data_IF_261594937097
#
_entry.id   IF_261594937097
#
_cell.length_a   1.000
_cell.length_b   1.000
_cell.length_c   1.000
_cell.angle_alpha   90.00
_cell.angle_beta   90.00
_cell.angle_gamma   90.00
#
_symmetry.space_group_name_H-M   'P 1'
#
loop_
_entity.id
_entity.type
_entity.pdbx_description
1 polymer ?
#
# COMPACT_ATOMS: atom_id res chain seq x y z
N UNK A 1 27.75 -34.61 -46.38
CA UNK A 1 27.10 -33.58 -47.10
C UNK A 1 26.85 -33.12 -45.58
N UNK A 2 27.64 -32.58 -44.49
CA UNK A 2 27.78 -31.28 -44.08
C UNK A 2 27.18 -30.23 -43.63
N UNK A 3 26.53 -29.84 -42.59
CA UNK A 3 25.91 -28.78 -42.29
C UNK A 3 26.74 -28.22 -40.99
N UNK A 4 27.99 -27.71 -41.10
CA UNK A 4 29.03 -26.65 -40.51
C UNK A 4 27.99 -25.45 -39.92
N UNK A 5 27.43 -25.15 -38.88
CA UNK A 5 27.23 -23.81 -38.50
C UNK A 5 28.24 -23.52 -37.11
N UNK A 6 29.29 -23.19 -36.74
CA UNK A 6 29.74 -21.90 -36.28
C UNK A 6 30.11 -21.91 -34.53
N UNK A 7 30.37 -23.09 -34.22
CA UNK A 7 30.88 -22.83 -32.72
C UNK A 7 32.32 -22.52 -33.17
N UNK A 8 32.62 -21.12 -33.57
CA UNK A 8 34.45 -20.85 -33.22
C UNK A 8 34.45 -20.64 -31.67
N UNK A 9 35.88 -21.45 -31.30
CA UNK A 9 36.38 -21.36 -29.92
C UNK A 9 36.21 -19.53 -29.45
N UNK A 10 36.19 -19.19 -30.48
CA UNK A 10 36.37 -17.17 -29.75
C UNK A 10 35.10 -17.03 -29.53
N UNK A 11 34.13 -17.90 -30.15
CA UNK A 11 32.54 -17.76 -29.11
C UNK A 11 32.41 -18.24 -28.09
N UNK A 12 33.10 -19.36 -27.72
CA UNK A 12 32.87 -19.77 -26.63
C UNK A 12 34.13 -18.42 -25.16
N UNK A 13 34.91 -18.52 -25.87
CA UNK A 13 36.26 -17.58 -25.34
C UNK A 13 35.26 -16.33 -24.67
N UNK A 14 34.44 -16.02 -26.21
CA UNK A 14 33.64 -14.20 -25.43
C UNK A 14 32.28 -15.20 -24.33
N UNK A 15 31.94 -16.12 -24.98
CA UNK A 15 30.91 -15.99 -23.78
C UNK A 15 31.21 -16.51 -22.49
N UNK A 16 32.53 -16.68 -22.26
CA UNK A 16 33.34 -17.36 -20.88
C UNK A 16 33.73 -15.71 -20.60
N UNK A 17 33.65 -14.74 -20.71
CA UNK A 17 34.57 -13.23 -20.55
C UNK A 17 33.32 -12.85 -20.07
N UNK A 18 32.18 -12.94 -20.99
CA UNK A 18 30.67 -11.82 -20.43
C UNK A 18 30.27 -12.39 -19.49
N UNK A 19 30.44 -14.20 -19.13
CA UNK A 19 30.08 -14.80 -18.11
C UNK A 19 30.61 -14.30 -16.68
N UNK A 20 32.11 -14.19 -16.54
CA UNK A 20 33.12 -13.65 -15.59
C UNK A 20 32.76 -12.34 -15.50
N UNK A 21 32.77 -11.31 -16.61
CA UNK A 21 32.38 -9.98 -16.54
C UNK A 21 31.21 -9.56 -15.57
N UNK A 22 30.59 -10.89 -15.57
CA UNK A 22 29.51 -10.34 -15.41
C UNK A 22 29.03 -10.66 -13.47
N UNK A 23 29.53 -11.50 -13.36
CA UNK A 23 29.99 -12.19 -11.88
C UNK A 23 30.62 -10.60 -10.89
N UNK A 24 31.87 -10.21 -11.42
CA UNK A 24 32.55 -9.10 -10.89
C UNK A 24 32.18 -7.74 -11.02
N UNK A 25 30.99 -7.76 -11.89
CA UNK A 25 30.05 -6.24 -12.65
C UNK A 25 29.82 -5.88 -11.46
N UNK A 26 29.60 -4.75 -11.82
CA UNK A 26 29.43 -3.68 -10.04
C UNK A 26 28.14 -4.38 -9.60
N UNK A 27 27.09 -4.43 -10.75
CA UNK A 27 25.61 -4.50 -10.34
C UNK A 27 25.43 -6.56 -9.33
N UNK A 28 25.96 -7.33 -10.04
CA UNK A 28 26.29 -8.14 -9.33
C UNK A 28 26.95 -8.61 -7.87
N UNK A 29 28.05 -8.30 -8.54
CA UNK A 29 29.42 -8.07 -7.16
C UNK A 29 28.43 -7.28 -5.80
N UNK A 30 28.06 -5.98 -5.73
CA UNK A 30 27.60 -5.67 -4.34
C UNK A 30 26.24 -6.38 -4.21
N UNK A 31 26.05 -7.57 -4.63
CA UNK A 31 24.61 -8.36 -4.13
C UNK A 31 25.15 -9.71 -3.75
N UNK A 32 26.20 -10.78 -4.42
CA UNK A 32 26.88 -11.57 -4.12
C UNK A 32 27.64 -11.94 -2.61
N UNK A 33 26.71 -11.66 -1.88
CA UNK A 33 27.61 -11.85 -0.55
C UNK A 33 28.53 -13.15 -0.53
N UNK A 34 28.60 -14.14 -1.51
CA UNK A 34 29.37 -15.33 -1.79
C UNK A 34 30.56 -14.80 -2.24
N UNK A 35 30.73 -13.73 -3.82
CA UNK A 35 31.76 -13.53 -4.00
C UNK A 35 32.46 -12.78 -3.24
N UNK A 36 31.90 -11.86 -2.66
CA UNK A 36 32.33 -10.36 -1.29
C UNK A 36 32.91 -11.56 -0.30
N UNK A 37 32.27 -12.37 0.11
CA UNK A 37 33.18 -13.18 1.09
C UNK A 37 34.53 -13.96 0.51
N UNK A 38 34.85 -14.28 -0.75
CA UNK A 38 36.12 -14.53 -1.43
C UNK A 38 36.79 -13.57 -1.64
N UNK A 39 36.58 -12.71 -2.24
CA UNK A 39 37.20 -11.30 -2.43
C UNK A 39 38.48 -10.74 -1.30
N UNK A 40 37.39 -11.40 0.43
CA UNK A 40 38.05 -10.86 1.44
C UNK A 40 38.83 -11.88 1.82
N UNK A 41 39.16 -13.22 1.30
CA UNK A 41 40.22 -13.77 1.87
C UNK A 41 41.78 -13.63 1.36
N UNK A 42 41.34 -13.66 0.08
CA UNK A 42 43.31 -13.45 -0.26
C UNK A 42 43.24 -12.46 -1.15
N UNK A 43 43.23 -10.82 -1.13
CA UNK A 43 43.56 -9.55 -1.14
C UNK A 43 42.92 -9.27 -2.71
N UNK A 44 41.28 -10.12 -2.74
CA UNK A 44 40.57 -10.20 -3.63
C UNK A 44 41.01 -11.23 -4.87
N UNK A 45 41.38 -11.84 -4.71
CA UNK A 45 41.52 -13.14 -5.82
C UNK A 45 41.06 -14.32 -5.25
N UNK A 46 40.48 -14.72 -6.05
CA UNK A 46 39.34 -16.03 -6.27
C UNK A 46 39.68 -17.28 -7.04
N UNK A 47 40.26 -18.20 -6.76
CA UNK A 47 40.19 -19.31 -7.73
C UNK A 47 39.90 -19.72 -8.61
N UNK A 48 40.22 -19.69 -9.71
CA UNK A 48 39.27 -20.40 -10.85
C UNK A 48 38.75 -21.81 -10.49
N UNK A 49 38.59 -23.06 -9.61
CA UNK A 49 38.29 -23.58 -9.02
C UNK A 49 37.02 -23.22 -7.89
N UNK A 50 36.81 -22.06 -7.60
CA UNK A 50 35.27 -21.42 -6.75
C UNK A 50 34.39 -21.01 -8.06
N UNK A 51 35.27 -20.61 -9.21
CA UNK A 51 34.42 -20.03 -10.20
C UNK A 51 33.88 -21.09 -10.90
N UNK A 52 34.79 -22.47 -10.88
CA UNK A 52 34.08 -23.48 -11.69
C UNK A 52 32.73 -24.41 -10.92
N UNK A 53 32.64 -23.71 -9.65
CA UNK A 53 31.44 -24.54 -9.11
C UNK A 53 30.27 -23.85 -9.39
N UNK A 54 30.17 -22.72 -10.13
CA UNK A 54 29.02 -21.34 -10.97
C UNK A 54 28.30 -22.23 -11.68
N UNK A 55 27.35 -22.75 -11.74
CA UNK A 55 26.71 -23.93 -12.63
C UNK A 55 26.73 -22.80 -13.97
N UNK A 56 26.55 -21.62 -14.42
CA UNK A 56 26.65 -20.89 -15.35
C UNK A 56 28.26 -21.28 -16.69
N UNK A 57 29.18 -20.79 -15.58
CA UNK A 57 30.07 -20.87 -15.99
C UNK A 57 30.51 -22.66 -16.48
N UNK A 58 30.35 -23.43 -15.50
CA UNK A 58 30.67 -24.65 -15.48
C UNK A 58 29.77 -25.70 -16.58
N UNK A 59 28.69 -24.61 -17.11
CA UNK A 59 28.17 -25.28 -18.50
C UNK A 59 28.50 -24.93 -19.71
N UNK A 60 29.62 -23.84 -19.62
CA UNK A 60 30.61 -23.31 -20.71
C UNK A 60 31.51 -23.68 -21.04
N UNK A 61 32.42 -24.09 -19.71
CA UNK A 61 33.67 -24.45 -19.86
C UNK A 61 34.42 -25.32 -18.30
N UNK A 62 34.96 -26.52 -18.49
CA UNK A 62 35.21 -27.13 -17.29
C UNK A 62 37.20 -27.05 -17.25
N UNK A 63 37.87 -26.16 -18.18
CA UNK A 63 38.73 -25.97 -18.69
C UNK A 63 39.31 -24.54 -18.30
N UNK A 64 40.42 -24.54 -16.90
CA UNK A 64 41.22 -23.58 -16.69
C UNK A 64 42.02 -22.87 -17.63
N UNK A 65 42.63 -23.28 -18.57
CA UNK A 65 43.26 -22.73 -19.44
C UNK A 65 42.66 -21.96 -20.18
N UNK A 66 41.65 -22.42 -20.71
CA UNK A 66 40.85 -21.53 -21.84
C UNK A 66 40.24 -20.43 -21.01
N UNK A 67 39.95 -20.53 -19.90
CA UNK A 67 39.38 -19.40 -19.15
C UNK A 67 40.50 -18.20 -18.74
N UNK A 68 41.53 -18.80 -18.08
CA UNK A 68 42.94 -17.63 -18.34
C UNK A 68 42.92 -17.17 -19.90
N UNK A 69 43.04 -17.63 -20.48
CA UNK A 69 42.84 -17.40 -22.19
C UNK A 69 41.93 -16.51 -22.62
N UNK A 70 40.77 -16.44 -22.46
CA UNK A 70 39.45 -15.91 -22.44
C UNK A 70 39.42 -14.51 -21.82
N UNK A 71 39.96 -14.58 -20.57
CA UNK A 71 40.37 -13.39 -19.35
C UNK A 71 41.58 -12.29 -19.99
N UNK A 72 42.13 -12.78 -20.55
CA UNK A 72 43.34 -11.74 -21.36
C UNK A 72 43.14 -10.72 -21.92
N UNK A 73 41.86 -10.37 -22.51
CA UNK A 73 41.66 -8.94 -23.31
C UNK A 73 40.51 -8.43 -21.91
N UNK A 74 40.35 -8.90 -20.93
CA UNK A 74 39.59 -7.93 -20.54
C UNK A 74 40.01 -6.75 -19.25
N UNK A 75 39.51 -5.41 -19.32
CA UNK A 75 40.13 -4.83 -18.50
C UNK A 75 39.45 -4.93 -16.84
N UNK A 76 38.41 -6.01 -17.17
CA UNK A 76 38.02 -5.39 -15.36
C UNK A 76 38.32 -6.76 -14.50
N UNK A 77 39.13 -7.66 -15.08
CA UNK A 77 39.70 -8.97 -14.57
C UNK A 77 41.27 -9.08 -15.06
N UNK A 78 41.93 -8.88 -13.64
CA UNK A 78 43.01 -9.42 -13.31
C UNK A 78 43.04 -11.05 -13.43
N UNK A 79 44.05 -12.12 -14.46
CA UNK A 79 44.30 -13.18 -14.16
C UNK A 79 46.12 -13.32 -13.01
N UNK A 80 45.82 -14.10 -12.31
CA UNK A 80 47.12 -14.70 -12.20
C UNK A 80 48.07 -15.09 -12.95
N UNK A 81 49.71 -14.70 -12.38
CA UNK A 81 50.76 -15.44 -13.21
C UNK A 81 50.54 -16.92 -13.85
N UNK A 82 50.30 -17.94 -12.81
CA UNK A 82 49.86 -19.18 -12.79
C UNK A 82 48.53 -19.63 -13.17
N UNK A 83 47.92 -18.48 -13.90
CA UNK A 83 46.89 -18.68 -14.25
C UNK A 83 45.70 -19.32 -13.12
N UNK A 84 45.89 -19.73 -12.40
CA UNK A 84 44.81 -20.10 -11.45
C UNK A 84 44.22 -19.66 -10.44
N UNK A 85 44.04 -18.18 -10.54
CA UNK A 85 43.51 -17.13 -9.74
C UNK A 85 42.88 -16.15 -10.37
N UNK A 86 41.95 -15.18 -10.60
CA UNK A 86 41.41 -14.17 -10.84
C UNK A 86 40.90 -12.96 -9.82
N UNK A 87 41.16 -11.74 -10.16
CA UNK A 87 40.61 -10.98 -9.15
C UNK A 87 40.17 -10.00 -10.02
N UNK A 88 39.12 -9.08 -9.35
CA UNK A 88 38.54 -7.91 -10.11
C UNK A 88 39.91 -6.58 -10.40
N UNK A 89 40.43 -6.15 -11.18
CA UNK A 89 41.09 -5.54 -11.53
C UNK A 89 41.29 -3.67 -10.74
N UNK A 90 42.16 -3.50 -9.41
CA UNK A 90 42.68 -2.75 -8.35
C UNK A 90 42.43 -0.90 -9.28
N UNK A 91 42.66 -1.04 -10.89
CA UNK A 91 42.18 -0.02 -11.72
C UNK A 91 41.08 0.52 -11.78
N UNK A 92 39.92 -0.60 -11.79
CA UNK A 92 38.68 -0.64 -11.96
C UNK A 92 38.05 -1.07 -10.14
N UNK A 93 37.93 0.08 -9.58
CA UNK A 93 37.19 -0.28 -7.71
C UNK A 93 35.87 -0.81 -7.96
N UNK A 94 35.20 -0.85 -6.92
CA UNK A 94 33.95 -1.21 -7.38
C UNK A 94 33.18 0.63 -6.67
N UNK A 95 32.15 0.73 -7.89
CA UNK A 95 31.53 1.64 -6.93
C UNK A 95 30.92 1.77 -5.40
N UNK A 96 30.48 3.20 -4.57
CA UNK A 96 30.63 3.20 -3.53
C UNK A 96 28.65 2.24 -3.83
N UNK A 97 28.75 1.54 -2.52
CA UNK A 97 27.67 1.20 -2.28
C UNK A 97 26.25 1.75 -2.02
N UNK A 98 26.08 3.08 -2.23
CA UNK A 98 25.30 4.36 -2.00
C UNK A 98 23.65 4.25 -2.75
N UNK A 99 22.96 4.71 -1.80
CA UNK A 99 21.48 4.51 -2.67
C UNK A 99 21.88 5.47 -3.42
N UNK A 100 22.19 6.50 -4.18
CA UNK A 100 22.77 7.10 -5.34
C UNK A 100 22.83 6.35 -6.21
N UNK A 101 23.84 5.40 -6.28
CA UNK A 101 24.07 4.36 -7.31
C UNK A 101 23.13 3.34 -7.57
N UNK A 102 22.20 2.90 -6.48
CA UNK A 102 21.16 1.89 -7.06
C UNK A 102 20.16 3.21 -7.77
N UNK A 103 19.89 4.31 -7.14
CA UNK A 103 18.96 5.25 -7.91
C UNK A 103 19.36 5.51 -9.76
N UNK A 104 20.57 5.80 -9.62
CA UNK A 104 21.07 5.22 -11.32
C UNK A 104 20.52 4.17 -11.77
N UNK A 105 21.13 3.28 -11.06
CA UNK A 105 20.75 1.80 -11.96
C UNK A 105 19.26 1.43 -11.56
N UNK A 106 18.44 2.16 -10.91
CA UNK A 106 16.87 1.99 -11.26
C UNK A 106 16.86 2.78 -12.43
N UNK A 107 17.37 4.09 -12.57
CA UNK A 107 16.29 4.96 -13.94
C UNK A 107 17.20 4.26 -15.16
N UNK A 108 18.11 3.02 -15.13
CA UNK A 108 18.29 2.47 -16.50
C UNK A 108 18.49 1.14 -16.73
N UNK A 109 17.11 1.01 -15.47
CA UNK A 109 16.77 -0.27 -15.44
C UNK A 109 14.97 -0.54 -15.73
N UNK A 110 14.61 -1.38 -16.72
CA UNK A 110 13.45 -1.38 -17.64
C UNK A 110 12.72 -2.61 -16.64
N UNK A 111 11.56 -2.43 -16.51
CA UNK A 111 10.77 -3.88 -16.25
C UNK A 111 9.33 -4.07 -17.07
N UNK A 112 9.79 -5.59 -17.92
CA UNK A 112 9.60 -6.31 -18.93
C UNK A 112 8.58 -7.48 -18.49
N UNK A 113 7.06 -7.12 -18.59
CA UNK A 113 5.83 -8.90 -18.01
C UNK A 113 5.67 -8.97 -19.26
N UNK A 114 5.38 -10.49 -19.66
CA UNK A 114 4.47 -10.65 -20.83
C UNK A 114 5.44 -12.36 -21.29
N UNK A 115 6.46 -12.41 -20.86
CA UNK A 115 7.00 -14.02 -21.15
C UNK A 115 6.28 -15.02 -20.67
N UNK A 116 6.78 -16.05 -21.59
CA UNK A 116 5.95 -17.19 -21.20
C UNK A 116 7.36 -18.10 -20.03
N UNK A 117 6.44 -18.73 -19.03
CA UNK A 117 7.14 -19.41 -17.79
C UNK A 117 7.98 -20.26 -18.19
N UNK A 118 8.05 -20.61 -19.13
CA UNK A 118 9.14 -21.38 -19.93
C UNK A 118 10.39 -20.64 -20.80
N UNK A 119 10.02 -19.57 -20.85
CA UNK A 119 11.48 -19.12 -21.76
C UNK A 119 12.88 -19.06 -20.74
N UNK A 120 13.74 -19.31 -21.45
CA UNK A 120 14.80 -19.06 -20.79
C UNK A 120 15.70 -17.56 -20.54
N UNK A 121 17.03 -17.45 -19.69
CA UNK A 121 17.48 -16.44 -19.74
C UNK A 121 18.56 -16.04 -21.18
N UNK A 122 18.68 -17.20 -21.87
CA UNK A 122 18.95 -16.92 -23.64
C UNK A 122 18.83 -15.98 -24.52
N UNK A 123 17.72 -16.52 -24.24
CA UNK A 123 16.27 -16.24 -24.99
C UNK A 123 15.67 -14.66 -24.46
N UNK A 124 16.12 -14.56 -23.78
CA UNK A 124 15.64 -12.92 -22.71
C UNK A 124 16.55 -12.28 -23.45
N UNK A 125 17.84 -12.53 -23.40
CA UNK A 125 19.17 -11.74 -23.91
C UNK A 125 19.26 -11.64 -25.34
N UNK A 126 18.68 -12.94 -25.96
CA UNK A 126 18.74 -12.68 -27.27
C UNK A 126 17.52 -11.57 -28.06
N UNK A 127 16.55 -11.55 -26.93
CA UNK A 127 15.58 -10.53 -27.21
C UNK A 127 15.91 -9.03 -26.97
N UNK A 128 16.71 -8.73 -25.86
CA UNK A 128 17.73 -7.56 -25.83
C UNK A 128 18.63 -6.77 -26.35
N UNK A 129 19.55 -8.21 -26.88
CA UNK A 129 20.14 -7.40 -28.14
C UNK A 129 20.40 -6.40 -28.98
N UNK A 130 19.48 -6.39 -29.48
CA UNK A 130 18.91 -5.06 -30.71
C UNK A 130 18.79 -3.87 -29.62
N UNK A 131 18.40 -3.86 -28.63
CA UNK A 131 17.92 -2.55 -28.10
C UNK A 131 19.37 -1.86 -27.42
N UNK A 132 20.32 -2.58 -27.04
CA UNK A 132 20.83 -1.96 -26.02
C UNK A 132 21.91 -2.73 -25.60
N UNK A 133 23.15 -2.48 -24.95
CA UNK A 133 24.30 -3.48 -24.23
C UNK A 133 23.21 -3.34 -22.64
N UNK A 134 22.90 -4.71 -22.26
CA UNK A 134 22.50 -5.21 -20.64
C UNK A 134 23.56 -5.55 -20.37
N UNK A 135 23.59 -4.98 -19.38
CA UNK A 135 24.61 -5.15 -17.78
C UNK A 135 23.96 -6.06 -17.24
N UNK A 136 22.60 -6.48 -16.62
CA UNK A 136 22.32 -7.26 -15.59
C UNK A 136 20.75 -7.19 -16.39
N UNK A 137 20.45 -9.31 -15.86
CA UNK A 137 18.81 -9.83 -16.70
C UNK A 137 18.56 -10.35 -14.88
N UNK A 138 17.55 -9.48 -14.41
CA UNK A 138 16.33 -10.23 -13.17
C UNK A 138 15.63 -10.97 -13.41
N UNK A 139 15.56 -12.31 -13.48
CA UNK A 139 14.13 -12.85 -13.68
C UNK A 139 13.77 -13.13 -12.52
N UNK A 140 12.29 -12.60 -12.40
CA UNK A 140 11.53 -12.71 -11.30
C UNK A 140 10.37 -13.84 -11.53
N UNK A 141 11.24 -15.07 -10.22
CA UNK A 141 10.97 -16.26 -9.69
C UNK A 141 9.96 -16.09 -8.66
N UNK A 142 8.76 -16.79 -8.43
CA UNK A 142 8.06 -17.36 -7.18
C UNK A 142 8.77 -17.96 -6.27
N UNK A 143 9.22 -17.09 -5.02
CA UNK A 143 9.74 -18.17 -3.46
C UNK A 143 9.29 -19.26 -3.52
N UNK A 144 7.88 -19.61 -3.37
CA UNK A 144 7.95 -21.01 -3.26
C UNK A 144 8.05 -22.00 -4.41
N UNK A 145 7.61 -22.00 -5.79
CA UNK A 145 7.57 -22.33 -6.76
C UNK A 145 8.97 -22.83 -7.68
N UNK A 146 9.70 -21.77 -7.46
CA UNK A 146 11.03 -21.30 -8.20
C UNK A 146 10.72 -21.20 -9.50
N UNK A 147 9.25 -21.14 -9.92
CA UNK A 147 8.49 -21.05 -11.24
C UNK A 147 8.94 -19.29 -11.53
N UNK A 148 8.94 -19.01 -12.76
CA UNK A 148 9.50 -18.14 -13.73
C UNK A 148 7.92 -17.59 -13.78
N UNK A 149 7.61 -16.01 -13.02
CA UNK A 149 6.48 -15.25 -13.07
C UNK A 149 6.50 -13.96 -14.60
N UNK A 150 6.98 -14.67 -15.73
CA UNK A 150 6.99 -14.20 -16.97
C UNK A 150 7.23 -12.39 -16.85
N UNK A 151 8.27 -12.25 -16.13
CA UNK A 151 8.43 -10.76 -15.56
C UNK A 151 9.99 -10.82 -15.16
N UNK A 152 10.38 -10.21 -15.98
CA UNK A 152 11.64 -9.44 -15.86
C UNK A 152 12.91 -8.16 -15.55
N UNK A 153 13.48 -7.66 -14.60
CA UNK A 153 14.69 -6.29 -14.51
C UNK A 153 15.45 -6.61 -15.52
N UNK A 154 15.55 -5.59 -16.77
CA UNK A 154 16.83 -5.72 -17.59
C UNK A 154 17.76 -4.33 -17.37
N UNK A 155 18.61 -4.15 -16.80
CA UNK A 155 19.53 -3.19 -16.18
C UNK A 155 20.19 -2.66 -17.92
N UNK A 156 20.35 -1.49 -18.47
CA UNK A 156 21.19 -0.92 -19.29
C UNK A 156 22.64 -0.22 -19.00
N UNK A 157 23.64 -0.24 -19.82
CA UNK A 157 24.16 0.70 -19.46
C UNK A 157 23.83 2.12 -19.56
N UNK A 158 23.39 2.27 -20.74
CA UNK A 158 22.52 3.52 -20.98
C UNK A 158 21.30 3.60 -20.65
N UNK A 159 20.82 5.23 -20.06
CA UNK A 159 19.50 5.38 -19.62
C UNK A 159 18.38 5.50 -21.09
N UNK A 160 18.87 6.06 -22.57
CA UNK A 160 18.41 5.80 -23.81
C UNK A 160 18.25 4.75 -24.26
N UNK A 161 18.98 3.50 -24.09
CA UNK A 161 18.68 2.37 -24.10
C UNK A 161 17.84 1.38 -23.43
N UNK A 162 17.67 1.95 -22.37
CA UNK A 162 16.60 1.77 -21.48
C UNK A 162 15.19 2.23 -22.09
N UNK A 163 15.01 3.63 -22.22
CA UNK A 163 14.12 4.28 -23.00
C UNK A 163 13.58 3.90 -24.32
N UNK A 164 14.88 3.43 -25.58
CA UNK A 164 14.25 2.43 -26.37
C UNK A 164 13.83 1.42 -25.97
N UNK A 165 13.93 0.47 -25.55
CA UNK A 165 13.08 -0.40 -25.11
C UNK A 165 11.61 -0.12 -24.63
N UNK A 166 11.50 0.97 -24.28
CA UNK A 166 10.23 1.41 -23.71
C UNK A 166 9.53 2.16 -25.17
N UNK A 167 9.88 2.60 -25.90
CA UNK A 167 9.31 3.25 -26.68
C UNK A 167 9.38 2.47 -27.93
N UNK A 168 10.42 1.31 -28.50
CA UNK A 168 10.03 0.96 -29.37
C UNK A 168 8.96 0.12 -29.68
N UNK A 169 8.44 -0.60 -30.55
CA UNK A 169 7.80 -0.90 -31.48
C UNK A 169 7.66 -2.64 -31.12
N UNK A 170 9.16 -2.89 -31.51
CA UNK A 170 9.57 -4.43 -31.40
C UNK A 170 9.78 -4.84 -29.63
N UNK A 171 9.98 -4.46 -29.10
CA UNK A 171 9.92 -4.62 -27.19
C UNK A 171 8.53 -4.62 -27.12
N UNK A 172 7.27 -4.28 -27.94
CA UNK A 172 5.94 -4.74 -27.54
C UNK A 172 5.50 -5.92 -27.43
N UNK A 173 5.75 -6.90 -28.57
CA UNK A 173 5.37 -8.29 -28.62
C UNK A 173 6.94 -8.80 -28.37
N UNK A 174 6.54 -10.51 -27.94
CA UNK A 174 7.72 -11.36 -27.56
C UNK A 174 6.66 -12.93 -28.60
N UNK A 175 7.29 -13.63 -29.19
CA UNK A 175 6.33 -14.49 -29.63
C UNK A 175 4.87 -14.55 -29.72
N UNK A 176 4.79 -13.07 -30.34
CA UNK A 176 3.38 -12.97 -30.53
C UNK A 176 1.99 -12.55 -29.08
N UNK A 177 2.62 -12.64 -28.06
CA UNK A 177 2.41 -11.95 -27.05
C UNK A 177 2.70 -10.54 -26.86
N UNK A 178 1.62 -9.91 -26.19
CA UNK A 178 2.05 -8.48 -25.72
C UNK A 178 3.17 -8.09 -24.74
N UNK A 179 3.76 -7.65 -24.21
CA UNK A 179 4.47 -7.51 -23.26
C UNK A 179 4.45 -5.57 -22.86
N UNK A 180 3.73 -5.90 -21.61
CA UNK A 180 3.98 -4.74 -20.40
C UNK A 180 5.29 -4.26 -20.01
N UNK A 181 5.66 -3.27 -20.33
CA UNK A 181 7.22 -2.44 -20.32
C UNK A 181 6.69 -1.15 -20.06
N UNK A 182 7.93 -0.94 -18.52
CA UNK A 182 7.88 0.52 -17.95
C UNK A 182 8.88 0.08 -17.67
N UNK A 183 9.47 2.01 -17.18
CA UNK A 183 10.85 1.94 -16.40
C UNK A 183 10.64 0.94 -14.90
N UNK A 184 11.67 1.04 -14.43
CA UNK A 184 11.79 0.33 -13.14
C UNK A 184 11.49 1.19 -11.96
N UNK A 185 11.58 2.61 -11.94
CA UNK A 185 11.34 3.55 -11.40
C UNK A 185 9.27 3.88 -11.07
N UNK A 186 9.10 3.97 -12.07
CA UNK A 186 7.28 3.57 -12.52
C UNK A 186 6.57 2.28 -12.19
N UNK A 187 7.54 1.27 -12.14
CA UNK A 187 6.84 -0.20 -11.80
C UNK A 187 6.90 -0.15 -10.49
N UNK A 188 7.76 0.71 -9.66
CA UNK A 188 7.36 0.50 -8.05
C UNK A 188 6.49 1.64 -7.36
N UNK A 189 6.18 2.88 -8.89
CA UNK A 189 5.15 3.26 -7.80
C UNK A 189 3.84 2.85 -8.16
N UNK A 190 3.81 2.21 -9.11
CA UNK A 190 2.22 1.46 -9.28
C UNK A 190 1.92 0.46 -8.54
N UNK A 191 2.96 -0.57 -7.99
CA UNK A 191 3.11 -1.58 -7.22
C UNK A 191 2.65 -0.63 -5.25
N UNK A 192 3.52 0.27 -5.35
CA UNK A 192 2.97 1.07 -4.01
C UNK A 192 1.95 1.86 -4.42
N UNK A 193 1.03 2.30 -5.10
CA UNK A 193 -0.35 2.40 -5.55
C UNK A 193 -1.09 1.15 -4.74
N UNK A 194 -0.57 -0.12 -5.78
CA UNK A 194 -1.79 -1.36 -5.97
C UNK A 194 -1.61 -1.62 -4.36
N UNK A 195 -0.79 -1.94 -3.52
CA UNK A 195 -0.62 -2.13 -2.30
C UNK A 195 -1.19 -1.32 -0.92
N UNK A 196 -1.25 0.18 -1.19
CA UNK A 196 -2.11 0.81 -0.57
C UNK A 196 -3.74 0.86 -0.71
N UNK A 197 -4.16 0.63 -1.96
CA UNK A 197 -5.54 0.17 -2.74
C UNK A 197 -5.46 -1.00 -1.81
N UNK A 198 -5.41 -2.21 -2.19
CA UNK A 198 -5.57 -3.65 -1.46
C UNK A 198 -5.52 -3.52 0.14
N UNK A 199 -4.12 -2.69 1.09
CA UNK A 199 -4.68 -2.20 2.31
C UNK A 199 -5.50 -1.95 2.90
N UNK A 200 -5.89 -0.66 2.12
CA UNK A 200 -7.54 0.35 2.62
C UNK A 200 -8.69 -0.99 1.93
N UNK A 201 -8.60 -1.35 1.30
CA UNK A 201 -9.89 -2.27 0.51
C UNK A 201 -9.94 -3.43 2.27
N UNK A 202 -8.29 -3.94 2.24
CA UNK A 202 -8.78 -5.21 3.61
C UNK A 202 -8.92 -4.60 4.77
N UNK A 203 -8.51 -3.42 4.86
CA UNK A 203 -9.62 -2.65 5.97
C UNK A 203 -10.50 -2.28 6.06
N UNK A 204 -11.45 -1.55 4.67
CA UNK A 204 -13.02 -1.36 4.38
C UNK A 204 -14.02 -3.03 4.98
N UNK A 205 -12.93 -3.78 4.54
CA UNK A 205 -13.56 -5.08 4.53
C UNK A 205 -14.08 -5.76 5.81
N UNK A 206 -12.42 -5.61 6.96
CA UNK A 206 -12.55 -5.74 8.11
C UNK A 206 -13.24 -4.92 8.71
N UNK A 207 -13.57 -4.09 8.57
CA UNK A 207 -14.47 -3.11 9.66
C UNK A 207 -15.63 -3.01 8.84
N UNK A 208 -16.24 -3.55 7.75
CA UNK A 208 -17.75 -3.61 7.14
C UNK A 208 -18.03 -5.20 8.18
N UNK A 209 -17.23 -6.14 8.04
CA UNK A 209 -17.71 -7.42 9.59
C UNK A 209 -17.36 -7.00 10.79
N UNK A 210 -16.33 -6.03 10.88
CA UNK A 210 -16.77 -6.01 12.40
C UNK A 210 -17.87 -4.98 12.59
N UNK A 211 -18.46 -4.13 11.88
CA UNK A 211 -20.05 -3.37 11.97
C UNK A 211 -21.23 -4.70 12.23
N UNK A 212 -20.90 -5.58 11.02
CA UNK A 212 -21.83 -6.25 10.48
C UNK A 212 -22.05 -7.73 11.89
N UNK A 213 -20.78 -7.76 12.60
CA UNK A 213 -20.86 -8.43 13.57
C UNK A 213 -21.59 -7.45 15.43
N UNK A 214 -21.10 -6.28 15.08
CA UNK A 214 -21.56 -5.97 16.36
C UNK A 214 -23.50 -5.39 15.89
N UNK A 215 -23.44 -5.30 14.78
CA UNK A 215 -25.28 -4.78 14.53
C UNK A 215 -26.11 -6.40 14.30
N UNK A 216 -25.65 -7.53 14.33
CA UNK A 216 -25.95 -8.80 14.54
C UNK A 216 -26.58 -8.57 16.49
N UNK A 217 -24.79 -9.09 16.96
CA UNK A 217 -25.10 -8.82 18.26
C UNK A 217 -26.10 -7.76 19.15
N UNK A 218 -25.75 -6.48 18.40
CA UNK A 218 -26.97 -5.49 18.72
C UNK A 218 -28.48 -6.12 18.53
N UNK A 219 -28.53 -6.47 17.42
CA UNK A 219 -29.72 -7.62 17.23
C UNK A 219 -30.48 -8.51 18.14
N UNK A 220 -29.45 -8.91 18.40
CA UNK A 220 -30.02 -10.29 19.18
C UNK A 220 -29.96 -9.50 20.35
N UNK A 221 -29.77 -8.75 21.51
CA UNK A 221 -29.50 -8.04 22.54
C UNK A 221 -30.69 -7.32 22.41
N UNK A 222 -31.34 -6.49 21.17
CA UNK A 222 -32.01 -5.64 21.46
C UNK A 222 -33.38 -6.22 20.49
N UNK A 223 -34.10 -7.20 20.97
CA UNK A 223 -35.70 -6.89 20.77
C UNK A 223 -36.59 -6.18 21.73
N UNK A 224 -36.93 -5.11 20.70
CA UNK A 224 -38.04 -4.22 21.44
C UNK A 224 -39.25 -4.67 21.53
N UNK A 225 -39.54 -4.47 22.97
CA UNK A 225 -40.89 -5.37 22.91
C UNK A 225 -42.12 -4.44 21.97
N UNK A 226 -42.27 -5.55 20.97
CA UNK A 226 -43.68 -4.79 20.06
C UNK A 226 -44.78 -4.92 20.61
N UNK A 227 -45.03 -3.93 20.33
CA UNK A 227 -46.75 -3.30 20.54
C UNK A 227 -47.46 -2.75 19.44
N UNK A 228 -48.10 -3.77 18.69
CA UNK A 228 -48.80 -3.79 17.64
C UNK A 228 -49.75 -2.20 17.41
N UNK A 229 -49.88 -1.86 16.42
CA UNK A 229 -50.50 -0.37 15.82
C UNK A 229 -50.38 1.00 16.50
N UNK A 230 -48.36 0.96 16.90
CA UNK A 230 -48.31 2.43 17.34
C UNK A 230 -47.19 3.69 16.33
N UNK A 231 -47.59 3.11 14.77
CA UNK A 231 -47.08 3.56 14.18
C UNK A 231 -48.15 4.59 13.21
N UNK A 232 -48.24 5.30 12.81
CA UNK A 232 -48.76 6.49 11.83
C UNK A 232 -48.11 7.09 10.89
N UNK A 233 -48.11 6.87 9.71
CA UNK A 233 -47.64 7.12 8.49
C UNK A 233 -48.96 8.14 8.06
N UNK A 234 -48.10 10.04 8.19
CA UNK A 234 -49.11 10.96 7.27
C UNK A 234 -48.31 11.22 6.17
N UNK A 235 -49.32 11.00 5.16
CA UNK A 235 -48.91 11.34 3.78
C UNK A 235 -49.22 13.11 3.33
N UNK A 236 -48.57 13.53 2.17
CA UNK A 236 -48.59 14.85 2.27
C UNK A 236 -48.05 15.99 2.93
N UNK A 237 -47.11 15.34 3.66
CA UNK A 237 -46.66 16.14 4.71
C UNK A 237 -45.51 17.41 4.20
N UNK A 238 -45.43 18.59 4.58
CA UNK A 238 -44.64 20.17 4.01
C UNK A 238 -43.25 19.82 4.28
N UNK A 239 -42.46 19.31 3.16
CA UNK A 239 -41.09 19.02 3.12
C UNK A 239 -40.19 20.58 3.67
N UNK A 240 -40.50 21.38 4.10
CA UNK A 240 -39.88 22.90 4.97
C UNK A 240 -39.83 22.64 6.22
N UNK A 241 -40.69 21.54 6.42
CA UNK A 241 -41.21 21.73 8.05
C UNK A 241 -40.24 21.23 8.94
N UNK A 242 -40.20 21.60 9.94
CA UNK A 242 -39.19 20.74 11.44
C UNK A 242 -39.78 19.68 11.77
N UNK A 243 -39.41 18.67 11.91
CA UNK A 243 -39.64 17.29 13.51
C UNK A 243 -40.05 17.68 14.04
N UNK A 244 -39.92 19.00 14.88
CA UNK A 244 -40.85 19.25 16.08
C UNK A 244 -41.98 19.69 15.61
N UNK A 245 -42.29 20.78 14.87
CA UNK A 245 -43.86 21.07 14.28
C UNK A 245 -44.57 19.98 14.16
N UNK A 246 -44.21 19.22 13.73
CA UNK A 246 -45.01 17.73 13.74
C UNK A 246 -44.96 17.05 14.85
N UNK A 247 -44.18 17.14 15.73
CA UNK A 247 -44.43 16.63 16.90
C UNK A 247 -45.22 17.25 17.55
N UNK A 248 -45.36 18.75 17.64
CA UNK A 248 -46.91 19.44 18.71
C UNK A 248 -47.96 19.05 18.06
N UNK A 249 -47.94 19.14 17.07
CA UNK A 249 -49.20 18.80 16.39
C UNK A 249 -50.24 17.27 16.58
N UNK A 250 -48.88 16.45 17.03
CA UNK A 250 -49.46 15.29 17.22
C UNK A 250 -49.57 14.83 18.56
N UNK A 251 -48.68 15.69 19.43
CA UNK A 251 -48.42 15.44 20.62
C UNK A 251 -50.00 16.27 21.48
N UNK A 252 -50.77 16.84 20.68
CA UNK A 252 -52.16 17.16 21.35
C UNK A 252 -53.24 15.49 21.01
N UNK A 253 -53.35 14.38 20.16
CA UNK A 253 -53.84 13.86 20.18
C UNK A 253 -53.29 12.28 20.89
N UNK A 254 -52.06 12.58 20.91
CA UNK A 254 -51.58 11.26 22.08
C UNK A 254 -50.00 11.61 22.33
N UNK A 255 -49.05 11.09 22.73
CA UNK A 255 -48.18 11.31 23.48
C UNK A 255 -46.94 10.69 22.24
N UNK A 256 -46.20 11.49 21.67
CA UNK A 256 -45.10 11.47 20.74
C UNK A 256 -44.05 10.81 21.17
N UNK A 257 -43.44 9.43 20.47
CA UNK A 257 -42.37 9.17 21.05
C UNK A 257 -41.10 9.34 19.84
N UNK A 258 -41.49 9.33 18.63
CA UNK A 258 -40.64 9.08 17.45
C UNK A 258 -41.44 9.94 16.17
N UNK A 259 -40.39 10.78 15.87
CA UNK A 259 -41.12 11.03 14.07
C UNK A 259 -40.02 11.14 13.14
N UNK A 260 -39.99 10.17 12.40
CA UNK A 260 -39.26 9.95 11.20
C UNK A 260 -39.74 10.63 10.04
N UNK A 261 -39.17 11.81 9.37
CA UNK A 261 -39.42 12.72 8.32
C UNK A 261 -38.97 12.13 6.86
N UNK A 262 -39.51 11.82 6.27
CA UNK A 262 -38.81 11.53 4.67
C UNK A 262 -39.14 12.51 3.83
N UNK A 263 -38.29 13.33 3.59
CA UNK A 263 -38.13 14.69 2.36
C UNK A 263 -38.27 14.16 1.05
N UNK A 264 -38.30 12.94 1.04
CA UNK A 264 -38.11 12.56 -0.94
C UNK A 264 -39.49 11.92 -1.17
N UNK A 265 -40.73 11.71 -0.21
CA UNK A 265 -41.69 11.57 -0.49
C UNK A 265 -43.00 12.07 0.30
N UNK A 266 -42.56 13.41 0.97
CA UNK A 266 -43.52 14.05 2.08
C UNK A 266 -43.94 13.14 2.61
N UNK A 267 -43.63 12.47 3.33
CA UNK A 267 -44.30 11.29 4.13
C UNK A 267 -43.69 11.51 5.62
N UNK A 268 -44.48 11.79 6.98
CA UNK A 268 -43.86 11.32 7.97
C UNK A 268 -44.55 10.08 9.00
N UNK A 269 -43.14 9.21 9.48
CA UNK A 269 -44.15 8.60 10.21
C UNK A 269 -43.60 8.61 11.81
N UNK A 270 -45.09 9.02 12.48
CA UNK A 270 -45.32 9.37 13.82
C UNK A 270 -45.26 8.01 14.39
N UNK A 271 -44.63 7.84 15.84
CA UNK A 271 -44.99 6.34 16.47
C UNK A 271 -44.96 7.54 17.42
N UNK A 272 -46.38 7.01 18.52
CA UNK A 272 -47.33 7.08 19.85
C UNK A 272 -46.54 6.34 21.04
N UNK A 273 -46.04 6.96 22.14
CA UNK A 273 -45.29 6.55 23.54
C UNK A 273 -46.57 5.68 24.61
N UNK A 274 -46.95 5.14 23.91
CA UNK A 274 -47.88 4.16 25.42
C UNK A 274 -47.58 2.74 25.02
N UNK A 275 -48.15 1.95 26.35
CA UNK A 275 -48.41 0.67 26.49
C UNK A 275 -49.60 -0.42 25.94
N UNK A 276 -50.23 0.49 25.27
CA UNK A 276 -51.90 0.11 25.03
C UNK A 276 -51.69 -0.26 23.00
N UNK A 277 -51.94 -1.27 23.09
CA UNK A 277 -52.57 -1.84 21.40
C UNK A 277 -52.63 -0.71 20.81
N UNK A 278 -53.16 -1.07 19.27
CA UNK A 278 -53.76 -0.61 18.36
C UNK A 278 -53.58 1.59 18.67
N UNK A 279 -52.89 2.50 19.24
CA UNK A 279 -52.81 3.47 19.99
C UNK A 279 -52.64 4.39 18.35
N UNK A 280 -52.78 4.07 17.34
CA UNK A 280 -52.13 4.71 15.83
C UNK A 280 -53.86 4.70 15.65
N UNK A 281 -54.74 3.52 15.74
CA UNK A 281 -56.20 3.97 14.96
C UNK A 281 -57.21 4.98 16.28
N UNK A 282 -57.26 4.75 17.52
CA UNK A 282 -57.60 5.48 18.32
C UNK A 282 -57.69 6.90 18.43
N UNK A 283 -55.93 7.20 17.78
CA UNK A 283 -55.48 8.38 17.68
C UNK A 283 -56.58 8.60 16.07
N UNK A 284 -56.30 7.76 14.90
CA UNK A 284 -57.09 8.04 14.29
C UNK A 284 -58.45 8.53 13.89
N UNK A 285 -58.91 7.69 14.57
CA UNK A 285 -60.57 7.58 15.35
C UNK A 285 -61.28 8.76 15.86
N UNK A 286 -59.95 9.62 17.11
CA UNK A 286 -60.31 10.61 17.74
C UNK A 286 -59.95 11.77 16.19
N UNK A 287 -58.84 11.90 15.31
CA UNK A 287 -58.98 13.06 14.40
C UNK A 287 -60.44 13.06 13.25
N UNK A 288 -61.13 12.01 13.13
CA UNK A 288 -61.85 11.47 11.82
C UNK A 288 -62.98 11.72 12.44
N UNK A 289 -62.99 11.73 13.67
CA UNK A 289 -64.60 11.69 15.27
C UNK A 289 -64.80 13.22 15.18
N UNK A 290 -63.80 13.62 15.04
CA UNK A 290 -63.70 15.52 14.97
C UNK A 290 -64.35 16.09 13.44
N UNK A 291 -64.41 15.12 12.86
CA UNK A 291 -65.08 15.68 11.57
C UNK A 291 -64.23 16.42 10.73
N UNK A 292 -63.45 16.96 11.24
CA UNK A 292 -62.10 18.10 10.80
C UNK A 292 -61.11 17.47 9.84
N UNK A 293 -61.45 17.95 8.63
CA UNK A 293 -60.46 17.32 7.34
C UNK A 293 -58.70 17.77 8.57
N UNK A 294 -57.83 16.96 8.31
CA UNK A 294 -56.46 17.21 8.96
C UNK A 294 -55.64 18.19 8.23
N UNK A 295 -55.88 19.64 8.49
CA UNK A 295 -55.06 20.40 7.98
C UNK A 295 -54.21 21.22 8.40
N UNK A 296 -53.25 21.00 8.38
CA UNK A 296 -51.13 21.23 9.36
C UNK A 296 -51.19 22.04 7.71
N UNK A 297 -51.45 23.32 8.39
CA UNK A 297 -50.48 24.56 7.98
C UNK A 297 -50.95 24.50 6.08
N UNK A 298 -52.65 24.31 6.00
CA UNK A 298 -53.22 24.92 4.59
C UNK A 298 -53.08 23.63 3.79
N UNK A 299 -52.72 22.48 4.23
CA UNK A 299 -52.58 21.25 3.15
C UNK A 299 -53.34 20.01 4.31
N UNK A 300 -53.74 19.07 3.66
CA UNK A 300 -54.56 18.21 4.00
C UNK A 300 -53.77 16.99 4.09
N UNK A 301 -53.46 16.58 4.89
CA UNK A 301 -53.12 15.29 5.51
C UNK A 301 -53.80 14.52 5.56
N UNK A 302 -52.91 13.10 4.73
CA UNK A 302 -53.51 12.23 4.53
C UNK A 302 -52.98 10.97 5.41
N UNK A 303 -53.82 10.38 6.85
CA UNK A 303 -53.05 9.57 7.69
C UNK A 303 -53.66 8.15 7.45
N UNK A 304 -52.68 7.33 7.51
CA UNK A 304 -53.02 5.73 7.52
C UNK A 304 -52.04 5.02 8.57
N UNK A 305 -52.41 3.93 9.44
CA UNK A 305 -52.13 3.29 10.62
C UNK A 305 -51.12 2.45 9.46
N UNK A 306 -49.92 2.50 9.68
CA UNK A 306 -49.00 1.02 9.49
C UNK A 306 -49.23 -0.25 10.49
N UNK A 307 -49.39 -0.60 9.65
CA UNK A 307 -49.91 -2.64 9.97
C UNK A 307 -49.11 -3.63 9.10
N UNK A 308 -48.73 -4.73 10.24
CA UNK A 308 -48.08 -5.76 9.59
C UNK A 308 -46.75 -5.82 8.82
N UNK A 309 -46.48 -6.04 7.97
CA UNK A 309 -45.14 -5.87 7.48
C UNK A 309 -44.12 -4.81 7.14
N UNK A 310 -44.86 -3.98 6.59
CA UNK A 310 -44.66 -2.47 7.18
C UNK A 310 -44.19 -1.81 8.14
N UNK A 311 -44.37 -2.31 9.05
CA UNK A 311 -44.20 -2.01 10.57
C UNK A 311 -43.49 -2.92 11.51
N UNK A 312 -43.25 -4.00 10.80
CA UNK A 312 -41.86 -4.99 11.05
C UNK A 312 -40.38 -4.42 10.18
N UNK A 313 -40.72 -3.72 9.03
CA UNK A 313 -39.67 -3.29 8.15
C UNK A 313 -39.10 -1.73 9.08
N UNK A 314 -39.72 -1.25 9.27
CA UNK A 314 -40.20 0.02 10.14
C UNK A 314 -38.99 -0.06 11.35
N UNK A 315 -39.49 -1.17 12.41
CA UNK A 315 -38.78 -1.64 13.60
C UNK A 315 -37.58 -1.85 13.29
N UNK A 316 -37.53 -3.02 12.15
CA UNK A 316 -35.65 -3.43 11.41
C UNK A 316 -35.17 -2.34 11.41
N UNK A 317 -35.58 -1.16 10.38
CA UNK A 317 -34.51 -0.18 9.86
C UNK A 317 -34.26 0.67 11.66
N UNK A 318 -35.19 1.20 11.89
CA UNK A 318 -35.13 1.79 13.35
C UNK A 318 -33.92 1.12 14.38
N UNK A 319 -33.86 -0.35 14.78
CA UNK A 319 -33.32 -0.99 15.27
C UNK A 319 -31.81 -0.79 14.64
N UNK A 320 -31.56 -1.09 13.31
CA UNK A 320 -30.30 -1.01 12.54
C UNK A 320 -29.86 0.40 12.52
N UNK A 321 -30.62 1.05 12.57
CA UNK A 321 -30.19 2.52 12.59
C UNK A 321 -29.20 3.03 14.14
N UNK A 322 -30.60 2.83 15.28
CA UNK A 322 -30.11 2.72 16.61
C UNK A 322 -28.81 2.43 16.98
N UNK A 323 -28.92 0.76 16.53
CA UNK A 323 -27.47 0.02 16.95
C UNK A 323 -25.96 0.25 16.22
N UNK A 324 -26.33 1.24 14.62
CA UNK A 324 -25.21 1.64 13.67
C UNK A 324 -25.04 2.92 15.18
N UNK A 325 -25.55 3.84 14.91
CA UNK A 325 -25.36 5.17 16.14
C UNK A 325 -24.66 4.47 17.16
N UNK A 326 -24.73 3.68 17.90
CA UNK A 326 -24.06 3.65 19.23
C UNK A 326 -22.84 2.89 18.79
N UNK A 327 -22.81 1.87 17.94
CA UNK A 327 -21.56 0.71 17.38
C UNK A 327 -20.42 2.52 17.28
N UNK A 328 -20.93 3.70 16.43
CA UNK A 328 -19.87 4.52 15.77
C UNK A 328 -19.91 5.47 17.00
N UNK A 329 -20.76 5.51 17.94
CA UNK A 329 -20.52 6.47 19.41
C UNK A 329 -19.39 5.56 20.02
N UNK A 330 -19.38 4.74 20.58
CA UNK A 330 -18.57 3.88 21.50
C UNK A 330 -16.85 3.41 20.70
N UNK A 331 -17.08 3.54 19.26
CA UNK A 331 -15.82 3.61 18.54
C UNK A 331 -15.11 5.23 18.40
N UNK A 332 -15.75 5.62 18.27
CA UNK A 332 -15.27 6.96 18.71
C UNK A 332 -14.92 7.57 19.97
N UNK A 333 -15.40 7.15 20.87
CA UNK A 333 -14.65 7.03 22.47
C UNK A 333 -13.44 6.33 22.75
N UNK A 334 -13.81 4.91 22.20
CA UNK A 334 -12.24 4.20 22.17
C UNK A 334 -10.82 4.82 21.12
N UNK A 335 -11.40 5.33 20.23
CA UNK A 335 -10.30 5.91 19.56
C UNK A 335 -9.58 7.16 19.98
N UNK A 336 -10.36 7.98 21.23
CA UNK A 336 -10.18 9.03 21.90
C UNK A 336 -9.37 8.38 23.39
N UNK A 337 -9.10 7.11 23.85
CA UNK A 337 -9.09 6.63 24.94
C UNK A 337 -7.71 6.34 24.69
N UNK A 338 -7.28 6.12 23.26
CA UNK A 338 -6.01 4.70 23.03
C UNK A 338 -4.82 6.41 22.98
N UNK A 339 -5.09 7.91 22.69
CA UNK A 339 -4.39 8.54 22.72
C UNK A 339 -4.07 9.26 23.92
N UNK A 340 -4.91 8.84 25.32
CA UNK A 340 -4.09 8.76 26.85
C UNK A 340 -3.38 7.66 27.12
N UNK A 341 -3.17 6.74 26.38
CA UNK A 341 -2.46 5.16 26.96
C UNK A 341 -0.95 5.25 26.63
N UNK A 342 -1.13 5.97 25.27
CA UNK A 342 0.25 5.98 24.78
C UNK A 342 1.46 7.15 25.73
N UNK A 343 1.19 8.18 25.91
CA UNK A 343 1.46 8.39 26.94
C UNK A 343 2.76 8.32 28.59
N UNK A 344 1.71 7.22 28.67
CA UNK A 344 2.20 6.48 29.73
C UNK A 344 3.20 5.56 29.66
N UNK A 345 3.42 4.56 28.35
CA UNK A 345 4.51 3.22 28.04
C UNK A 345 5.64 3.82 27.47
N UNK A 346 5.71 5.08 27.40
CA UNK A 346 7.43 5.62 26.79
C UNK A 346 8.18 5.78 28.33
N UNK A 347 8.15 5.37 29.76
CA UNK A 347 8.89 5.21 30.28
C UNK A 347 8.65 3.59 31.17
N UNK A 348 9.47 2.76 30.94
CA UNK A 348 9.79 1.72 31.76
C UNK A 348 9.59 0.34 30.57
N UNK A 349 10.24 -0.22 30.16
CA UNK A 349 10.65 -1.43 29.86
C UNK A 349 11.37 -1.78 28.35
N UNK A 350 12.71 -1.55 28.57
CA UNK A 350 14.27 -1.86 28.28
C UNK A 350 13.76 -3.64 28.37
N UNK A 351 13.89 -4.58 28.02
CA UNK A 351 13.52 -5.74 27.94
C UNK A 351 13.57 -6.58 26.59
N UNK A 352 15.04 -7.33 26.43
CA UNK A 352 15.27 -8.45 25.57
C UNK A 352 14.18 -8.70 24.44
N UNK A 353 14.18 -8.86 23.24
CA UNK A 353 13.63 -9.86 22.74
C UNK A 353 14.65 -10.58 21.50
N UNK A 354 15.35 -11.74 22.03
CA UNK A 354 16.27 -12.27 21.18
C UNK A 354 15.81 -12.23 19.43
N UNK A 355 17.13 -12.19 18.74
CA UNK A 355 17.12 -12.20 17.15
C UNK A 355 16.41 -13.96 17.48
N UNK A 356 15.80 -13.90 16.47
CA UNK A 356 15.62 -15.32 15.57
C UNK A 356 15.33 -14.91 14.26
N UNK A 357 15.94 -15.04 13.03
CA UNK A 357 15.87 -15.31 11.42
C UNK A 357 14.84 -14.91 10.91
N UNK A 358 15.21 -14.27 9.93
CA UNK A 358 14.28 -14.41 8.54
C UNK A 358 15.01 -13.42 7.65
N UNK A 359 15.51 -13.94 6.34
CA UNK A 359 16.58 -13.86 5.24
C UNK A 359 15.25 -12.62 4.50
N UNK A 360 15.70 -11.31 4.80
CA UNK A 360 15.41 -10.43 4.03
C UNK A 360 16.12 -9.61 2.89
N UNK A 361 16.32 -9.65 2.18
CA UNK A 361 17.02 -8.97 1.26
C UNK A 361 16.28 -9.04 0.04
N UNK A 362 15.48 -8.97 -0.14
CA UNK A 362 14.39 -8.43 -0.80
C UNK A 362 14.49 -6.62 -0.27
N UNK A 363 14.64 -6.51 -1.99
CA UNK A 363 14.80 -5.04 -2.01
C UNK A 363 13.49 -4.21 -1.57
N UNK A 364 13.41 -3.81 -0.36
CA UNK A 364 12.28 -2.63 0.24
C UNK A 364 13.24 -1.39 -0.28
N UNK A 365 12.26 -1.13 -1.34
CA UNK A 365 12.39 0.51 -1.47
C UNK A 365 11.93 1.07 -0.67
N UNK A 366 12.73 1.58 0.40
CA UNK A 366 12.68 2.60 1.64
C UNK A 366 11.82 3.93 1.12
N UNK A 367 10.27 3.91 1.31
CA UNK A 367 9.71 4.70 0.44
C UNK A 367 9.51 5.98 1.71
N UNK A 368 10.91 6.77 2.27
CA UNK A 368 11.01 7.71 2.51
C UNK A 368 9.98 8.62 2.15
N UNK A 369 8.78 9.13 2.83
CA UNK A 369 8.05 10.19 2.40
C UNK A 369 8.86 11.57 1.99
N UNK A 370 8.72 11.77 1.06
CA UNK A 370 9.10 13.44 0.74
C UNK A 370 8.12 14.19 1.07
N UNK A 371 8.41 14.45 2.28
CA UNK A 371 7.81 15.90 2.95
C UNK A 371 8.57 16.70 2.01
N UNK A 372 8.54 17.49 1.20
CA UNK A 372 8.54 18.72 0.53
C UNK A 372 8.44 19.77 1.80
N UNK A 373 9.98 20.07 2.35
CA UNK A 373 10.08 21.25 3.27
C UNK A 373 9.24 22.66 3.11
N UNK A 374 8.28 23.33 3.32
CA UNK A 374 8.45 24.63 3.43
C UNK A 374 7.66 24.27 4.98
N UNK A 375 8.04 25.73 5.58
CA UNK A 375 7.71 26.28 6.99
C UNK A 375 8.07 25.60 8.14
N UNK A 376 9.52 25.99 8.25
CA UNK A 376 9.80 25.79 9.45
C UNK A 376 9.94 27.38 10.05
N UNK A 377 9.38 27.59 10.38
CA UNK A 377 10.00 29.01 11.57
C UNK A 377 8.33 29.95 12.25
N UNK A 378 8.25 29.31 12.92
CA UNK A 378 7.60 29.76 14.62
C UNK A 378 7.71 28.62 15.36
N UNK A 379 8.76 28.61 16.66
CA UNK A 379 7.72 28.04 17.82
C UNK A 379 9.10 27.74 18.81
N UNK A 380 10.30 28.26 19.70
CA UNK A 380 10.43 28.39 20.83
C UNK A 380 11.10 29.28 21.51
N UNK A 381 10.75 30.02 22.19
CA UNK A 381 10.89 30.86 23.11
C UNK A 381 10.45 30.59 24.22
N UNK A 382 10.65 29.90 25.71
CA UNK A 382 10.28 29.33 26.33
C UNK A 382 10.12 30.83 27.59
N UNK A 383 9.01 31.04 28.17
CA UNK A 383 9.16 31.88 29.85
C UNK A 383 10.43 31.29 30.45
N UNK A 384 11.59 32.13 30.58
CA UNK A 384 12.43 31.52 31.86
C UNK A 384 12.15 33.00 32.32
N UNK A 385 11.54 32.33 33.87
CA UNK A 385 12.06 33.42 34.80
C UNK A 385 13.70 34.16 35.13
N UNK A 386 13.00 35.42 35.23
CA UNK A 386 14.68 36.41 35.66
C UNK A 386 14.04 36.63 37.65
N UNK A 387 15.14 36.21 38.03
CA UNK A 387 15.40 36.79 39.44
C UNK A 387 16.94 36.87 39.57
N UNK A 388 17.13 38.04 40.31
CA UNK A 388 18.67 38.76 40.19
C UNK A 388 18.55 40.28 40.39
N UNK A 389 18.21 40.53 41.80
CA UNK A 389 18.79 41.78 42.58
C UNK A 389 19.98 41.75 42.49
N UNK A 390 20.54 43.55 42.61
CA UNK A 390 21.66 44.22 43.10
C UNK A 390 22.74 45.11 42.18
N UNK A 391 21.91 46.59 42.26
CA UNK A 391 23.04 47.03 42.85
C UNK A 391 23.96 47.93 41.68
N UNK A 392 24.01 48.63 41.18
CA UNK A 392 24.71 50.07 41.14
C UNK A 392 24.31 51.36 41.29
N UNK A 393 24.37 52.19 42.14
CA UNK A 393 24.26 53.47 42.71
C UNK A 393 25.11 54.79 42.21
N UNK A 394 24.08 56.18 42.03
CA UNK A 394 24.82 57.37 41.46
C UNK A 394 25.95 57.51 40.82
N UNK A 395 25.52 58.90 39.55
CA UNK A 395 25.65 60.30 40.22
C UNK A 395 24.33 61.45 39.38
N UNK A 396 24.32 61.83 40.12
CA UNK A 396 23.68 63.22 39.73
C UNK A 396 24.55 64.86 38.66
N UNK A 397 23.97 65.31 37.85
CA UNK A 397 24.17 66.41 37.83
C UNK A 397 22.70 67.13 36.85
N UNK A 398 22.09 67.65 36.92
CA UNK A 398 21.65 69.13 37.27
C UNK A 398 21.88 69.85 35.76
N UNK A 399 20.33 70.39 34.89
CA UNK A 399 20.06 72.52 34.71
C UNK A 399 20.81 72.66 33.98
N UNK A 400 20.45 73.08 32.72
CA UNK A 400 19.29 74.42 32.68
C UNK A 400 17.77 73.31 31.90
#
# INVERSE_FOLDING_TARGET
MVNTANGHPDNLKNKVLKQIEYYFGDVNLQRDKFLQGELKKDHGWVPLDVLLTFNRLKQLTTDKKLIAEALQPSELIDVSDDGEKVRRSPDVPMPENSLEFWNEIKTRTVYIKGFEPDTKLDDILDFLKPFGNVQNVIMRRIKDTKAFKGSIFATFNSVEDAKKVVDSEESKTYNGKELERMMQPDYWAKEVAQTKEKREAKKALKEQKKVEAQLEEAQARGSATFIKGQIMLAKNYPAEENIRAAREFFEKFGPVGFVEFNTEKGEAKIRFKSEEEDIAKKVLEKIQGSGEKVVFMDKELELSVLEGDEEATYWANFNKQKALSHINQKNRQNRRGGYKQQRKNTRGRGGDRDDRNGDDSEMHGDSESAKTGENVQLRRSKRGRKSGDENDEAKRVKVD
#
